data_IF_790961754046
#
_entry.id   IF_790961754046
#
_cell.length_a   1.000
_cell.length_b   1.000
_cell.length_c   1.000
_cell.angle_alpha   90.00
_cell.angle_beta   90.00
_cell.angle_gamma   90.00
#
_symmetry.space_group_name_H-M   'P 1'
#
loop_
_entity.id
_entity.type
_entity.pdbx_description
1 polymer ?
#
# COMPACT_ATOMS: atom_id res chain seq x y z
N UNK A 1 -23.43 92.55 -14.06
CA UNK A 1 -22.47 92.39 -14.95
C UNK A 1 -21.18 91.61 -13.15
N UNK A 2 -20.48 90.62 -13.71
CA UNK A 2 -19.61 90.37 -12.90
C UNK A 2 -20.06 88.88 -12.69
N UNK A 3 -19.90 87.57 -13.48
CA UNK A 3 -19.11 86.75 -13.91
C UNK A 3 -18.50 85.48 -12.60
N UNK A 4 -18.67 84.49 -12.91
CA UNK A 4 -17.62 82.62 -12.76
C UNK A 4 -17.55 82.74 -11.53
N UNK A 5 -18.28 81.05 -11.07
CA UNK A 5 -17.18 80.35 -11.18
C UNK A 5 -18.01 79.12 -10.87
N UNK A 6 -17.79 78.08 -11.81
CA UNK A 6 -18.65 77.11 -11.90
C UNK A 6 -17.50 75.96 -10.95
N UNK A 7 -17.42 75.31 -9.54
CA UNK A 7 -16.50 74.29 -9.23
C UNK A 7 -16.76 72.93 -9.37
N UNK A 8 -16.60 71.75 -10.54
CA UNK A 8 -16.88 70.98 -10.85
C UNK A 8 -15.93 70.35 -10.11
N UNK A 9 -16.36 69.45 -8.94
CA UNK A 9 -15.22 68.22 -8.18
C UNK A 9 -15.17 67.17 -8.95
N UNK A 10 -14.07 67.07 -9.68
CA UNK A 10 -14.08 65.57 -10.39
C UNK A 10 -13.70 64.67 -9.05
N UNK A 11 -14.56 63.92 -8.93
CA UNK A 11 -14.68 62.66 -7.58
C UNK A 11 -13.97 61.71 -8.57
N UNK A 12 -12.48 61.26 -8.68
CA UNK A 12 -11.89 60.31 -8.68
C UNK A 12 -11.68 58.90 -8.42
N UNK A 13 -13.01 58.54 -8.56
CA UNK A 13 -12.97 56.93 -7.82
C UNK A 13 -11.68 56.08 -8.25
N UNK A 14 -10.79 55.88 -7.42
CA UNK A 14 -9.99 55.14 -7.52
C UNK A 14 -10.31 53.60 -6.83
N UNK A 15 -10.55 52.72 -8.21
CA UNK A 15 -11.07 51.28 -8.03
C UNK A 15 -9.48 50.74 -7.55
N UNK A 16 -9.23 50.71 -6.59
CA UNK A 16 -7.89 49.70 -5.90
C UNK A 16 -8.58 48.48 -6.30
N UNK A 17 -8.09 47.78 -7.43
CA UNK A 17 -8.23 46.42 -7.27
C UNK A 17 -7.02 45.87 -6.50
N UNK A 18 -7.19 45.45 -5.26
CA UNK A 18 -5.98 45.01 -4.56
C UNK A 18 -6.03 43.40 -4.94
N UNK A 19 -4.87 43.24 -6.24
CA UNK A 19 -4.49 41.77 -6.51
C UNK A 19 -3.92 41.04 -5.15
N UNK A 20 -4.43 40.41 -4.58
CA UNK A 20 -4.24 39.31 -3.56
C UNK A 20 -3.66 38.27 -4.19
N UNK A 21 -2.78 38.28 -4.25
CA UNK A 21 -2.11 36.86 -4.53
C UNK A 21 -2.42 35.57 -3.96
N UNK A 22 -2.99 35.23 -4.81
CA UNK A 22 -3.47 33.57 -4.42
C UNK A 22 -2.32 32.86 -4.54
N UNK A 23 -1.90 32.45 -3.06
CA UNK A 23 -1.13 31.27 -2.67
C UNK A 23 -1.89 30.16 -3.26
N UNK A 24 -1.73 29.10 -4.30
CA UNK A 24 -1.47 28.13 -4.57
C UNK A 24 -0.33 27.23 -3.65
N UNK A 25 -0.46 27.20 -2.54
CA UNK A 25 0.33 25.88 -1.63
C UNK A 25 -0.12 24.51 -2.74
N UNK A 26 1.04 24.68 -3.38
CA UNK A 26 1.46 22.83 -4.07
C UNK A 26 0.91 21.82 -2.84
N UNK A 27 -0.05 20.90 -3.03
CA UNK A 27 0.00 19.77 -2.22
C UNK A 27 1.70 19.06 -2.73
N UNK A 28 2.16 18.89 -2.17
CA UNK A 28 3.72 17.76 -2.19
C UNK A 28 2.59 16.15 -1.89
N UNK A 29 3.08 15.62 -2.87
CA UNK A 29 2.58 13.87 -2.48
C UNK A 29 3.43 13.53 -0.95
N UNK A 30 3.05 12.79 -0.45
CA UNK A 30 4.43 12.17 0.35
C UNK A 30 3.82 11.00 0.09
N UNK A 31 4.65 9.31 0.27
CA UNK A 31 4.79 8.41 0.26
C UNK A 31 4.28 8.03 1.16
N UNK A 32 3.38 6.43 1.72
CA UNK A 32 3.87 5.50 2.69
C UNK A 32 4.72 5.18 2.89
N UNK A 33 5.92 5.40 3.88
CA UNK A 33 6.77 4.16 3.80
C UNK A 33 6.39 3.74 5.61
N UNK A 34 5.47 4.36 6.52
CA UNK A 34 5.26 4.00 8.03
C UNK A 34 5.76 3.91 8.86
N UNK A 35 7.00 4.20 8.63
CA UNK A 35 7.91 4.89 9.29
C UNK A 35 7.32 6.65 10.02
N UNK A 36 6.49 7.13 9.89
CA UNK A 36 6.19 8.19 10.32
C UNK A 36 4.97 8.25 10.98
N UNK A 37 4.41 7.00 11.30
CA UNK A 37 3.24 5.95 12.13
C UNK A 37 3.44 6.04 13.64
N UNK A 38 3.33 6.97 14.68
CA UNK A 38 3.24 6.72 15.99
C UNK A 38 3.27 5.55 16.70
N UNK A 39 4.01 4.80 17.28
CA UNK A 39 3.65 3.69 18.03
C UNK A 39 2.66 3.07 18.82
N UNK A 40 2.40 4.55 19.65
CA UNK A 40 1.68 4.36 20.56
C UNK A 40 0.44 3.28 20.23
N UNK A 41 -0.35 3.13 19.30
CA UNK A 41 -0.94 2.29 18.55
C UNK A 41 -0.44 0.83 18.82
N UNK A 42 0.43 0.36 18.29
CA UNK A 42 1.02 -1.03 18.60
C UNK A 42 0.89 -1.34 19.52
N UNK A 43 -0.10 -2.89 19.70
CA UNK A 43 -0.13 -3.79 20.53
C UNK A 43 0.78 -5.13 19.89
N UNK A 44 1.60 -5.70 21.20
CA UNK A 44 2.16 -6.84 20.44
C UNK A 44 2.75 -6.88 19.00
N UNK A 45 3.62 -5.79 19.12
CA UNK A 45 4.00 -5.18 17.75
C UNK A 45 3.05 -5.31 16.36
N UNK A 46 1.94 -5.23 16.60
CA UNK A 46 0.75 -4.87 15.32
C UNK A 46 -0.09 -3.55 16.07
N UNK A 47 -0.64 -2.61 14.74
CA UNK A 47 -2.18 -2.12 14.61
C UNK A 47 -2.89 -2.37 14.20
N UNK A 48 -3.87 -3.00 14.25
CA UNK A 48 -5.26 -3.49 13.58
C UNK A 48 -6.31 -2.90 13.96
N UNK A 49 -6.31 -1.77 14.34
CA UNK A 49 -7.11 -0.87 14.63
C UNK A 49 -8.54 -1.11 15.92
N UNK A 50 -7.85 -2.41 17.02
CA UNK A 50 -9.00 -2.73 18.05
C UNK A 50 -8.97 -1.46 18.94
N UNK A 51 -8.13 -0.32 19.18
CA UNK A 51 -8.45 0.65 19.39
C UNK A 51 -9.77 2.17 19.01
N UNK A 52 -10.05 1.40 17.59
CA UNK A 52 -11.20 2.13 17.47
C UNK A 52 -10.72 3.25 16.22
N UNK A 53 -9.69 3.18 15.85
CA UNK A 53 -8.92 4.53 15.23
C UNK A 53 -9.82 4.30 13.62
N UNK A 54 -10.37 3.45 12.84
CA UNK A 54 -11.07 2.73 12.06
C UNK A 54 -10.25 3.51 10.67
N UNK A 55 -8.93 4.15 10.96
CA UNK A 55 -7.95 4.19 9.56
C UNK A 55 -6.99 4.21 10.43
N UNK A 56 -5.39 4.30 9.66
CA UNK A 56 -3.96 4.59 9.40
C UNK A 56 -3.84 5.23 8.27
N UNK A 57 -3.29 6.78 9.34
CA UNK A 57 -2.53 7.26 8.35
C UNK A 57 -0.99 7.80 8.16
N UNK A 58 -0.08 7.66 6.95
CA UNK A 58 0.95 7.74 6.73
C UNK A 58 1.14 8.42 5.39
N UNK A 59 2.14 9.62 5.62
CA UNK A 59 2.27 10.67 4.69
C UNK A 59 1.27 11.16 4.29
N UNK A 60 0.90 11.07 2.87
CA UNK A 60 -0.83 11.69 2.48
C UNK A 60 -1.58 11.12 1.83
N UNK A 61 -1.80 9.88 2.84
CA UNK A 61 -2.76 8.35 2.32
C UNK A 61 -3.46 8.03 3.67
N UNK A 62 -5.12 7.31 3.73
CA UNK A 62 -5.19 7.00 4.73
C UNK A 62 -5.80 5.21 4.81
N UNK A 63 -5.21 4.75 4.94
CA UNK A 63 -5.20 3.42 5.07
C UNK A 63 -6.74 2.49 5.76
N UNK A 64 -8.12 2.34 5.05
CA UNK A 64 -8.92 1.94 5.92
C UNK A 64 -9.01 0.55 7.05
N UNK A 65 -9.13 0.64 8.06
CA UNK A 65 -9.29 -0.50 9.20
C UNK A 65 -10.78 -0.59 9.38
N UNK A 66 -11.21 -2.07 9.38
CA UNK A 66 -12.44 -2.06 10.58
C UNK A 66 -12.29 -3.57 11.43
N UNK A 67 -12.67 -2.97 12.68
CA UNK A 67 -11.96 -3.87 13.61
C UNK A 67 -13.62 -4.11 14.59
N UNK A 68 -13.75 -5.29 14.86
CA UNK A 68 -14.91 -5.93 15.32
C UNK A 68 -14.69 -6.40 16.42
N UNK A 69 -14.91 -5.83 17.34
CA UNK A 69 -14.82 -6.10 18.68
C UNK A 69 -15.86 -7.19 19.33
N UNK A 70 -16.74 -7.54 19.09
CA UNK A 70 -17.19 -8.81 19.28
C UNK A 70 -16.75 -10.24 18.82
N UNK A 71 -16.08 -9.51 18.11
CA UNK A 71 -15.32 -10.81 17.34
C UNK A 71 -13.82 -11.41 17.44
N UNK A 72 -13.45 -10.12 17.79
CA UNK A 72 -11.99 -9.81 18.14
C UNK A 72 -11.46 -9.99 16.44
N UNK A 73 -12.00 -9.74 15.51
CA UNK A 73 -11.31 -9.62 14.08
C UNK A 73 -11.50 -8.27 13.69
N UNK A 74 -10.31 -8.09 12.31
CA UNK A 74 -10.51 -7.06 11.88
C UNK A 74 -10.56 -7.23 10.06
N UNK A 75 -10.65 -6.31 9.44
CA UNK A 75 -10.51 -6.19 8.28
C UNK A 75 -9.55 -4.76 7.30
N UNK A 76 -9.27 -5.01 5.96
CA UNK A 76 -8.46 -3.54 5.61
C UNK A 76 -7.47 -3.68 5.62
N UNK A 77 -6.48 -2.77 6.09
CA UNK A 77 -5.34 -2.63 6.64
C UNK A 77 -4.63 -2.88 8.29
N UNK A 78 -3.45 -3.81 8.15
CA UNK A 78 -2.92 -3.25 9.67
C UNK A 78 -1.74 -2.94 9.60
N UNK A 79 -0.64 -2.25 10.46
CA UNK A 79 0.64 -2.26 10.44
C UNK A 79 0.90 -3.18 11.44
N UNK A 80 2.23 -3.66 11.29
CA UNK A 80 3.30 -4.85 11.90
C UNK A 80 4.67 -4.42 11.70
N UNK A 81 5.16 -4.71 12.96
CA UNK A 81 6.81 -4.89 12.70
C UNK A 81 7.00 -6.15 13.63
N UNK A 82 5.85 -6.87 12.88
CA UNK A 82 6.74 -8.67 13.44
C UNK A 82 7.54 -9.21 12.53
N UNK A 83 8.27 -9.77 12.98
CA UNK A 83 9.50 -10.70 12.15
C UNK A 83 9.50 -12.10 12.22
N UNK A 84 8.55 -13.05 12.48
CA UNK A 84 8.16 -13.77 12.86
C UNK A 84 8.10 -14.80 11.69
N UNK A 85 8.74 -15.41 10.75
CA UNK A 85 8.49 -16.11 9.25
C UNK A 85 8.54 -17.32 9.28
N UNK A 86 8.31 -18.19 10.27
CA UNK A 86 8.07 -19.53 11.12
C UNK A 86 6.91 -19.78 11.28
N UNK A 87 6.03 -19.60 12.38
CA UNK A 87 5.13 -20.14 13.04
C UNK A 87 3.73 -20.06 11.62
N UNK A 88 3.62 -21.20 11.69
CA UNK A 88 2.12 -21.42 10.82
C UNK A 88 1.13 -20.71 11.51
N UNK A 89 0.27 -20.93 10.71
CA UNK A 89 -1.58 -20.62 11.04
C UNK A 89 -1.87 -19.01 11.34
N UNK A 90 -3.41 -18.95 11.91
CA UNK A 90 -3.85 -17.56 11.68
C UNK A 90 -2.95 -16.76 13.15
N UNK A 91 -2.20 -17.31 13.94
CA UNK A 91 -1.57 -16.90 14.78
C UNK A 91 -0.36 -16.03 14.56
N UNK A 92 0.14 -15.70 13.48
CA UNK A 92 1.12 -15.18 12.48
C UNK A 92 0.61 -14.62 11.52
N UNK A 93 -0.43 -14.32 11.56
CA UNK A 93 -1.39 -13.07 10.59
C UNK A 93 -1.03 -12.26 9.96
N UNK A 94 0.37 -11.37 11.25
CA UNK A 94 0.67 -9.89 10.70
C UNK A 94 1.95 -9.93 10.52
N UNK A 95 3.31 -10.91 10.25
CA UNK A 95 4.10 -11.48 9.92
C UNK A 95 4.64 -11.34 8.48
N UNK A 96 4.85 -10.60 7.50
CA UNK A 96 5.47 -10.47 5.99
C UNK A 96 6.22 -12.06 6.88
N UNK A 97 6.30 -12.60 5.32
CA UNK A 97 7.20 -13.82 5.27
C UNK A 97 8.54 -13.34 4.95
N UNK A 98 8.90 -12.31 4.45
CA UNK A 98 10.24 -11.25 4.26
C UNK A 98 11.19 -11.44 5.84
N UNK A 99 9.86 -11.10 7.00
CA UNK A 99 10.49 -10.94 8.16
C UNK A 99 10.70 -9.28 8.98
N UNK A 100 10.83 -8.42 7.45
CA UNK A 100 10.98 -6.89 7.77
C UNK A 100 10.06 -6.45 6.35
N UNK A 101 9.93 -5.41 6.60
CA UNK A 101 10.04 -3.83 5.44
C UNK A 101 10.72 -3.98 4.46
N UNK A 102 10.36 -3.50 3.23
CA UNK A 102 11.30 -3.16 2.20
C UNK A 102 12.75 -2.07 2.43
N UNK A 103 14.32 -2.44 1.71
CA UNK A 103 15.20 -1.67 2.17
C UNK A 103 15.39 -1.84 3.85
N UNK A 104 14.87 -2.81 4.63
CA UNK A 104 15.16 -2.86 5.90
C UNK A 104 13.86 -2.09 6.76
N UNK A 105 12.98 -1.64 6.08
CA UNK A 105 11.86 -0.76 6.86
C UNK A 105 11.57 -1.44 7.89
N UNK A 106 11.42 -0.82 9.39
CA UNK A 106 10.49 -1.45 10.17
C UNK A 106 9.35 -2.00 10.92
N UNK A 107 8.85 -1.32 9.75
CA UNK A 107 7.15 -1.34 9.79
C UNK A 107 6.37 -1.55 8.51
N UNK A 108 5.51 -2.50 8.20
CA UNK A 108 4.62 -2.67 6.47
C UNK A 108 3.57 -2.68 7.06
N UNK A 109 2.82 -2.95 5.99
CA UNK A 109 1.21 -2.74 6.04
C UNK A 109 0.62 -4.30 5.97
N UNK A 110 0.07 -4.60 6.73
CA UNK A 110 -0.55 -6.26 6.41
C UNK A 110 -2.06 -5.71 5.77
N UNK A 111 -2.64 -6.61 4.52
CA UNK A 111 -3.77 -6.04 4.21
C UNK A 111 -4.86 -7.24 4.04
N UNK A 112 -6.08 -7.71 4.90
CA UNK A 112 -6.64 -8.05 5.03
C UNK A 112 -7.66 -7.90 4.27
N UNK A 113 -7.97 -8.59 3.17
CA UNK A 113 -9.41 -9.19 2.39
C UNK A 113 -10.53 -10.02 2.95
N UNK A 114 -11.33 -9.18 2.93
CA UNK A 114 -12.70 -9.93 4.01
C UNK A 114 -13.88 -10.03 2.32
N UNK A 115 -14.35 -11.15 2.16
CA UNK A 115 -15.53 -11.36 1.58
C UNK A 115 -16.99 -11.38 2.01
N UNK A 116 -16.93 -10.51 3.61
CA UNK A 116 -17.98 -10.15 4.44
C UNK A 116 -18.28 -8.26 3.80
N UNK A 117 -16.52 -7.87 4.30
CA UNK A 117 -16.35 -6.45 4.73
C UNK A 117 -15.99 -5.86 3.22
N UNK A 118 -15.57 -6.63 2.20
CA UNK A 118 -15.11 -5.86 0.87
C UNK A 118 -13.53 -5.88 0.89
N UNK A 119 -13.23 -5.26 -0.16
CA UNK A 119 -11.82 -4.53 -0.26
C UNK A 119 -10.91 -4.20 0.80
N UNK A 120 -9.52 -4.22 0.68
CA UNK A 120 -9.03 -3.73 1.23
C UNK A 120 -9.01 -1.94 0.76
N UNK A 121 -8.96 -0.97 1.02
CA UNK A 121 -9.15 0.30 0.63
C UNK A 121 -8.36 1.46 1.19
N UNK A 122 -7.37 1.99 0.38
CA UNK A 122 -6.53 3.21 0.69
C UNK A 122 -7.49 4.74 0.01
N UNK A 123 -6.98 5.41 0.70
CA UNK A 123 -7.80 6.53 -0.03
C UNK A 123 -6.37 7.95 0.10
N UNK A 124 -6.15 8.45 -0.80
CA UNK A 124 -5.28 9.76 -1.19
C UNK A 124 -5.60 11.13 -0.86
N UNK A 125 -5.08 11.78 -0.09
CA UNK A 125 -5.31 13.46 0.66
C UNK A 125 -6.17 13.73 -1.34
N UNK A 126 -5.21 13.68 -2.17
CA UNK A 126 -5.55 14.43 -3.59
C UNK A 126 -5.33 13.31 -4.76
N UNK A 127 -5.81 13.27 -5.82
CA UNK A 127 -5.67 12.55 -6.67
C UNK A 127 -4.26 12.42 -6.80
N UNK A 128 -3.61 11.69 -6.87
CA UNK A 128 -2.41 11.71 -7.29
C UNK A 128 -1.84 10.45 -8.25
N UNK A 129 -0.91 10.39 -9.26
CA UNK A 129 -0.26 9.12 -9.92
C UNK A 129 1.08 8.74 -9.35
N UNK A 130 0.54 7.82 -8.71
CA UNK A 130 1.35 6.42 -8.03
C UNK A 130 2.30 5.73 -8.98
N UNK A 131 3.96 6.23 -8.48
CA UNK A 131 4.84 5.15 -9.41
C UNK A 131 4.70 3.63 -9.15
N UNK A 132 3.83 3.20 -7.53
CA UNK A 132 4.42 1.94 -7.28
C UNK A 132 4.05 1.60 -5.63
N UNK A 133 4.07 0.50 -5.60
CA UNK A 133 4.07 -0.32 -4.30
C UNK A 133 4.76 -1.28 -4.35
N UNK A 134 5.44 -2.45 -3.30
CA UNK A 134 5.97 -3.65 -2.57
C UNK A 134 4.69 -4.34 -2.38
N UNK A 135 4.67 -5.48 -2.60
CA UNK A 135 3.86 -6.31 -1.90
C UNK A 135 4.74 -7.88 -2.01
N UNK A 136 4.48 -8.67 -1.03
CA UNK A 136 4.94 -9.94 -0.30
C UNK A 136 3.46 -10.74 -0.19
N UNK A 137 3.74 -12.19 0.06
CA UNK A 137 2.82 -12.89 1.55
C UNK A 137 2.94 -13.05 2.58
N UNK A 138 2.43 -12.85 3.20
CA UNK A 138 2.14 -13.04 5.01
C UNK A 138 2.50 -14.50 5.19
N UNK A 139 3.31 -14.79 6.47
CA UNK A 139 4.05 -15.83 6.44
C UNK A 139 2.98 -17.29 6.81
N UNK A 140 1.65 -16.32 7.42
CA UNK A 140 0.26 -17.73 7.10
C UNK A 140 0.19 -17.92 5.86
N UNK A 141 -0.33 -16.90 5.10
CA UNK A 141 -0.31 -17.08 3.59
C UNK A 141 0.53 -18.11 3.04
N UNK A 142 1.87 -17.95 3.24
CA UNK A 142 3.04 -18.46 2.48
C UNK A 142 2.61 -19.77 2.72
N UNK A 143 3.02 -19.97 4.41
CA UNK A 143 3.25 -21.51 5.06
C UNK A 143 1.90 -22.26 4.43
N UNK A 144 0.79 -21.73 4.55
CA UNK A 144 -0.67 -22.42 4.20
C UNK A 144 -0.81 -22.94 2.40
N UNK A 145 -0.36 -22.14 1.89
CA UNK A 145 0.05 -22.83 -0.10
C UNK A 145 1.27 -23.64 0.11
N UNK A 146 2.27 -23.83 0.69
CA UNK A 146 3.40 -24.37 0.14
C UNK A 146 3.11 -25.92 1.65
N UNK A 147 2.46 -25.71 2.28
CA UNK A 147 2.56 -26.97 3.09
C UNK A 147 0.79 -27.64 3.62
N UNK A 148 -0.29 -26.54 2.94
CA UNK A 148 -1.74 -27.36 3.33
C UNK A 148 -1.69 -26.74 5.12
N UNK A 149 -2.80 -26.32 5.55
CA UNK A 149 -3.77 -26.53 6.85
C UNK A 149 -4.76 -27.30 7.15
N UNK A 150 -5.59 -26.90 8.15
CA UNK A 150 -6.71 -27.57 8.76
C UNK A 150 -7.72 -27.03 7.50
N UNK A 151 -8.13 -25.86 6.89
CA UNK A 151 -8.82 -25.01 5.91
C UNK A 151 -8.35 -25.04 4.67
N UNK A 152 -6.96 -24.72 4.30
CA UNK A 152 -6.45 -24.26 2.91
C UNK A 152 -5.44 -25.99 2.60
N UNK A 153 -5.70 -26.17 1.14
CA UNK A 153 -4.64 -27.23 0.45
C UNK A 153 -3.29 -26.88 0.27
N UNK A 154 -2.34 -27.38 0.20
CA UNK A 154 -1.06 -27.09 -0.65
C UNK A 154 -1.21 -27.14 -1.35
N UNK A 155 -0.56 -26.06 -2.70
CA UNK A 155 -0.43 -25.98 -3.53
C UNK A 155 0.16 -26.44 -4.61
N UNK A 156 0.01 -27.09 -5.78
CA UNK A 156 0.11 -28.05 -6.73
C UNK A 156 -0.28 -27.29 -8.20
N UNK A 157 0.55 -28.24 -8.98
CA UNK A 157 -0.12 -27.38 -10.45
C UNK A 157 -1.30 -26.93 -10.96
N UNK A 158 -1.34 -26.00 -11.21
CA UNK A 158 -2.68 -25.23 -11.90
C UNK A 158 -3.07 -24.29 -10.42
N UNK A 159 -2.15 -24.22 -9.98
CA UNK A 159 -3.06 -23.60 -8.45
C UNK A 159 -2.68 -22.03 -8.38
N UNK A 160 -2.81 -20.68 -8.06
CA UNK A 160 -2.31 -19.52 -7.99
C UNK A 160 -3.35 -19.29 -6.89
N UNK A 161 -2.40 -17.63 -6.84
CA UNK A 161 -2.68 -17.02 -5.55
C UNK A 161 -2.55 -15.45 -5.94
N UNK A 162 -3.68 -14.55 -6.02
CA UNK A 162 -3.93 -13.68 -6.79
C UNK A 162 -4.00 -12.11 -6.33
N UNK A 163 -3.33 -11.32 -6.51
CA UNK A 163 -3.85 -9.68 -5.72
C UNK A 163 -4.34 -9.06 -7.32
N UNK A 164 -5.40 -8.08 -6.87
CA UNK A 164 -5.87 -7.07 -7.89
C UNK A 164 -5.74 -6.21 -7.08
N UNK A 165 -5.15 -4.79 -7.97
CA UNK A 165 -5.22 -3.66 -7.22
C UNK A 165 -5.99 -2.69 -8.54
N UNK A 166 -6.71 -1.92 -7.62
CA UNK A 166 -7.73 -1.33 -8.60
C UNK A 166 -8.06 -0.18 -8.25
N UNK A 167 -7.35 0.74 -9.36
CA UNK A 167 -7.50 2.41 -8.95
C UNK A 167 -9.04 3.36 -9.67
N UNK A 168 -8.82 4.15 -8.77
CA UNK A 168 -10.12 4.89 -8.94
C UNK A 168 -10.00 6.49 -8.99
N UNK A 169 -10.31 7.00 -10.07
CA UNK A 169 -10.19 8.59 -9.91
C UNK A 169 -11.17 9.35 -9.29
N UNK A 170 -11.39 10.77 -8.88
CA UNK A 170 -11.83 11.37 -8.02
C UNK A 170 -13.72 11.47 -8.15
N UNK A 171 -13.94 10.55 -9.59
CA UNK A 171 -15.68 10.77 -9.84
C UNK A 171 -15.62 9.31 -9.21
N UNK A 172 -14.95 8.17 -8.78
CA UNK A 172 -15.03 7.19 -8.37
C UNK A 172 -15.15 6.64 -9.75
N UNK A 173 -14.78 6.50 -11.25
CA UNK A 173 -14.42 5.77 -12.34
C UNK A 173 -12.96 4.84 -12.05
N UNK A 174 -13.12 3.86 -12.02
CA UNK A 174 -11.83 3.17 -13.01
C UNK A 174 -11.18 3.76 -13.46
N UNK A 175 -10.16 3.79 -13.06
CA UNK A 175 -8.93 4.43 -13.96
C UNK A 175 -8.19 3.41 -14.31
N UNK A 176 -7.39 2.24 -13.71
CA UNK A 176 -6.71 1.19 -14.29
C UNK A 176 -6.99 -0.35 -13.04
N UNK A 177 -5.91 -1.07 -13.74
CA UNK A 177 -5.88 -2.34 -12.52
C UNK A 177 -4.51 -2.95 -13.15
N UNK A 178 -4.18 -3.11 -11.71
CA UNK A 178 -2.67 -4.54 -11.84
C UNK A 178 -2.86 -5.55 -11.12
N UNK A 179 -2.42 -6.30 -11.34
CA UNK A 179 -3.06 -8.14 -11.17
C UNK A 179 -1.42 -8.37 -10.76
N UNK A 180 -1.33 -9.07 -9.83
CA UNK A 180 0.05 -9.40 -9.33
C UNK A 180 -0.24 -10.64 -8.73
N UNK A 181 0.48 -11.86 -9.52
CA UNK A 181 0.15 -13.64 -8.33
C UNK A 181 1.50 -13.65 -7.43
N UNK A 182 1.01 -13.85 -6.41
CA UNK A 182 1.61 -14.39 -5.07
C UNK A 182 2.13 -15.62 -4.94
N UNK A 183 1.31 -16.09 -5.46
CA UNK A 183 1.54 -17.84 -5.94
C UNK A 183 1.56 -18.10 -7.51
N UNK A 184 2.16 -18.67 -8.16
CA UNK A 184 1.62 -19.63 -9.63
C UNK A 184 2.44 -20.63 -9.58
N UNK A 185 1.44 -21.34 -10.08
CA UNK A 185 1.81 -22.97 -10.24
C UNK A 185 0.86 -23.33 -12.09
N UNK A 186 0.45 -22.48 -12.38
CA UNK A 186 -0.30 -22.92 -13.71
C UNK A 186 1.03 -23.07 -14.93
N UNK A 187 0.33 -24.03 -15.60
CA UNK A 187 1.23 -25.07 -16.67
C UNK A 187 1.83 -23.75 -17.74
N UNK A 188 1.92 -22.38 -17.77
CA UNK A 188 2.26 -21.31 -18.77
C UNK A 188 3.19 -20.80 -17.89
N UNK A 189 3.27 -20.73 -16.71
CA UNK A 189 4.49 -19.79 -15.80
C UNK A 189 5.75 -20.19 -15.77
N UNK A 190 6.59 -19.33 -16.09
CA UNK A 190 7.99 -19.54 -16.13
C UNK A 190 8.54 -20.49 -15.39
N UNK A 191 8.15 -20.26 -13.90
CA UNK A 191 8.72 -21.57 -13.06
C UNK A 191 7.32 -21.39 -11.76
N UNK A 192 6.88 -22.66 -11.34
CA UNK A 192 5.94 -22.74 -10.35
C UNK A 192 6.58 -21.91 -9.06
N UNK A 193 6.18 -21.10 -8.37
CA UNK A 193 7.17 -20.10 -7.06
C UNK A 193 5.27 -19.61 -6.41
N UNK A 194 5.92 -19.82 -4.82
CA UNK A 194 5.59 -18.86 -3.60
C UNK A 194 5.95 -17.42 -3.25
N UNK A 195 5.85 -16.06 -3.51
CA UNK A 195 6.46 -15.19 -3.72
C UNK A 195 6.93 -15.31 -2.10
N UNK A 196 8.19 -14.88 -1.75
CA UNK A 196 9.29 -14.61 -0.40
C UNK A 196 9.80 -13.45 -0.39
N UNK A 197 9.23 -13.31 -1.59
CA UNK A 197 10.53 -11.70 -1.46
C UNK A 197 9.52 -10.37 -1.59
N UNK A 198 9.97 -9.21 -1.21
CA UNK A 198 9.30 -8.03 -2.41
C UNK A 198 9.49 -7.50 -3.47
N UNK A 199 8.32 -7.65 -4.16
CA UNK A 199 7.74 -7.80 -5.70
C UNK A 199 7.31 -6.33 -5.40
N UNK A 200 7.89 -5.60 -6.54
CA UNK A 200 7.98 -3.92 -6.79
C UNK A 200 6.58 -4.49 -8.15
N UNK A 201 5.31 -3.48 -7.88
CA UNK A 201 4.04 -3.45 -8.88
C UNK A 201 4.29 -1.95 -9.34
N UNK A 202 4.28 -1.83 -10.44
CA UNK A 202 4.26 -0.54 -11.26
C UNK A 202 2.83 -0.32 -10.97
N UNK A 203 2.30 1.11 -10.71
CA UNK A 203 0.58 2.06 -11.23
C UNK A 203 1.27 3.13 -11.93
N UNK A 204 2.06 3.30 -12.42
CA UNK A 204 1.77 4.52 -13.07
C UNK A 204 1.50 5.08 -13.94
N UNK A 205 1.06 3.27 -15.11
CA UNK A 205 -0.37 3.41 -16.16
C UNK A 205 -1.28 4.07 -15.61
N UNK A 206 -1.70 3.65 -14.69
CA UNK A 206 -3.18 4.00 -14.35
C UNK A 206 -3.40 5.15 -14.38
N UNK A 207 -2.65 6.20 -14.34
CA UNK A 207 -2.83 8.05 -13.75
C UNK A 207 -3.55 8.35 -12.80
N UNK A 208 -3.64 9.73 -12.65
CA UNK A 208 -3.99 9.91 -11.19
C UNK A 208 -5.01 9.32 -10.52
N UNK A 209 -5.18 8.78 -9.89
CA UNK A 209 -6.16 8.04 -8.26
C UNK A 209 -6.03 8.62 -7.35
N UNK A 210 -7.57 8.67 -6.84
CA UNK A 210 -8.07 9.20 -5.47
C UNK A 210 -8.06 7.70 -4.40
N UNK A 211 -7.96 6.67 -4.88
CA UNK A 211 -8.55 5.44 -4.08
C UNK A 211 -8.03 4.03 -4.86
N UNK A 212 -7.26 3.61 -4.14
CA UNK A 212 -6.80 1.93 -4.33
C UNK A 212 -7.54 0.89 -3.35
N UNK A 213 -8.15 0.13 -4.07
CA UNK A 213 -8.57 -1.02 -3.75
C UNK A 213 -7.87 -2.42 -4.06
N UNK A 214 -7.95 -3.39 -2.85
CA UNK A 214 -7.03 -4.42 -3.05
C UNK A 214 -8.24 -5.61 -2.82
N UNK A 215 -7.71 -6.34 -3.56
CA UNK A 215 -9.10 -7.99 -3.40
C UNK A 215 -7.49 -9.07 -3.58
N UNK A 216 -8.49 -10.19 -3.23
CA UNK A 216 -7.88 -11.46 -3.01
C UNK A 216 -8.55 -12.31 -3.87
N UNK A 217 -7.67 -13.51 -4.50
CA UNK A 217 -8.53 -14.51 -5.18
C UNK A 217 -7.68 -15.79 -5.21
N UNK A 218 -7.97 -17.06 -4.99
CA UNK A 218 -7.20 -18.03 -5.35
C UNK A 218 -7.69 -19.62 -6.09
N UNK A 219 -6.98 -20.45 -6.15
CA UNK A 219 -7.62 -21.43 -6.55
C UNK A 219 -8.30 -22.12 -5.90
N UNK A 220 -7.85 -22.35 -4.64
CA UNK A 220 -8.23 -23.05 -3.25
C UNK A 220 -9.58 -22.97 -2.93
N UNK A 221 -10.67 -22.76 -3.24
CA UNK A 221 -12.22 -22.60 -2.84
C UNK A 221 -12.67 -23.84 -2.37
N UNK A 222 -13.31 -23.44 -1.52
CA UNK A 222 -14.39 -24.47 -0.83
C UNK A 222 -15.60 -23.96 -1.02
N UNK A 223 -16.91 -24.47 -0.71
CA UNK A 223 -18.11 -23.76 -0.03
C UNK A 223 -18.24 -22.34 0.04
N UNK A 224 -17.50 -22.02 1.30
CA UNK A 224 -17.88 -20.91 1.70
C UNK A 224 -16.73 -19.71 1.07
N UNK A 225 -15.97 -19.89 -0.02
CA UNK A 225 -15.05 -19.04 -0.70
C UNK A 225 -14.00 -19.46 -0.48
N UNK A 226 -12.68 -18.98 -0.64
CA UNK A 226 -11.53 -19.26 -0.42
C UNK A 226 -11.17 -19.47 0.83
N UNK A 227 -10.57 -21.11 0.47
CA UNK A 227 -9.72 -21.55 1.67
C UNK A 227 -8.48 -20.75 2.12
N UNK A 228 -7.71 -20.28 1.27
CA UNK A 228 -6.11 -19.58 1.36
C UNK A 228 -6.21 -18.40 2.56
N UNK A 229 -5.80 -18.52 3.30
CA UNK A 229 -5.71 -17.02 4.01
C UNK A 229 -5.39 -15.93 3.39
N UNK A 230 -6.75 -14.91 3.15
CA UNK A 230 -6.77 -13.76 2.52
C UNK A 230 -6.00 -12.82 3.08
N UNK A 231 -4.35 -12.71 3.18
CA UNK A 231 -3.75 -11.69 3.65
C UNK A 231 -2.54 -11.37 2.96
N UNK A 232 -2.05 -10.18 2.19
CA UNK A 232 -0.71 -9.83 2.16
C UNK A 232 -0.30 -9.00 2.77
N UNK A 233 1.13 -8.68 2.51
CA UNK A 233 1.82 -7.59 3.03
C UNK A 233 2.05 -6.89 1.99
N UNK A 234 2.53 -5.05 1.86
CA UNK A 234 3.26 -4.72 1.67
C UNK A 234 3.71 -3.38 1.74
N UNK A 235 4.24 -2.26 1.13
CA UNK A 235 5.15 -1.37 1.78
C UNK A 235 5.29 -0.36 0.69
N UNK A 236 6.22 0.86 1.18
CA UNK A 236 6.57 2.25 0.54
C UNK A 236 5.32 2.58 -0.81
N UNK A 237 4.32 2.57 -0.34
CA UNK A 237 3.40 3.17 -1.38
C UNK A 237 3.43 4.40 -1.88
N UNK A 238 3.88 4.53 -2.83
CA UNK A 238 3.84 5.89 -3.90
C UNK A 238 5.20 6.01 -3.52
N UNK A 239 6.15 5.52 -2.93
CA UNK A 239 7.69 5.65 -2.78
C UNK A 239 8.01 5.34 -4.39
N UNK A 240 9.80 5.59 -4.03
CA UNK A 240 10.21 5.02 -5.80
C UNK A 240 10.92 3.95 -5.44
N UNK A 241 10.73 2.69 -6.56
CA UNK A 241 11.81 2.00 -6.89
C UNK A 241 12.72 1.64 -6.18
N UNK A 242 13.06 1.18 -5.24
CA UNK A 242 14.42 0.71 -4.85
C UNK A 242 14.97 0.13 -5.74
N UNK A 243 16.13 0.92 -6.47
CA UNK A 243 17.14 -0.85 -6.90
C UNK A 243 17.47 -1.23 -5.99
N UNK A 244 18.04 -2.35 -5.89
CA UNK A 244 18.99 -3.10 -5.13
C UNK A 244 20.17 -3.27 -6.04
N UNK A 245 21.17 -2.69 -5.42
CA UNK A 245 22.60 -2.20 -6.35
C UNK A 245 23.46 -3.45 -6.85
N UNK A 246 22.91 -3.36 -8.20
CA UNK A 246 23.81 -4.37 -8.89
C UNK A 246 24.72 -4.88 -8.41
N UNK A 247 25.38 -5.79 -7.85
CA UNK A 247 26.65 -6.71 -7.69
C UNK A 247 27.67 -5.53 -7.13
N UNK A 248 27.83 -5.72 -5.93
CA UNK A 248 28.75 -5.82 -5.53
C UNK A 248 29.51 -7.35 -5.30
N UNK A 249 30.09 -7.16 -6.36
CA UNK A 249 30.91 -8.66 -6.64
C UNK A 249 32.45 -8.07 -5.75
N UNK A 250 32.89 -8.80 -4.57
CA UNK A 250 33.77 -9.29 -4.47
C UNK A 250 34.70 -9.73 -5.60
N UNK A 251 36.02 -8.82 -5.76
CA UNK A 251 36.76 -9.32 -6.45
C UNK A 251 37.99 -8.35 -5.48
N UNK A 252 38.28 -9.08 -4.52
CA UNK A 252 40.21 -8.95 -3.96
C UNK A 252 40.74 -9.25 -5.53
N UNK A 253 41.35 -8.37 -6.11
CA UNK A 253 42.89 -8.04 -6.66
C UNK A 253 43.57 -7.28 -6.40
N UNK A 254 44.51 -7.60 -5.39
CA UNK A 254 46.26 -7.58 -5.12
C UNK A 254 46.47 -7.09 -6.38
N UNK A 255 46.93 -6.37 -7.01
CA UNK A 255 48.02 -6.02 -7.76
C UNK A 255 48.32 -4.73 -8.10
N UNK A 256 49.87 -4.32 -7.70
CA UNK A 256 50.26 -3.12 -8.32
C UNK A 256 50.54 -2.15 -7.11
N UNK A 257 51.89 -1.28 -6.60
CA UNK A 257 53.50 -2.23 -7.18
C UNK A 257 54.41 -2.40 -6.21
N UNK A 258 55.39 -2.92 -6.66
CA UNK A 258 56.44 -2.93 -5.87
C UNK A 258 57.20 -1.80 -6.09
N UNK A 259 57.62 -0.81 -5.17
CA UNK A 259 59.26 -0.53 -5.12
C UNK A 259 59.51 -0.29 -3.31
#
# INVERSE_FOLDING_TARGET
MMRRQAWIKSLVLVLLTGFLPLYLWAQNFVPATFEDVDRKHFEDGYWNGSDGSGEIRSGTISFKNNYNQEWGSWSGFALSTKIDTWTRGLSNQYSAITGEGIDGSSTYAVGFYSSFDGDSELVLDFPHTLPGLYVTNTTYAYWSMKEGDQYAKKFEQGDWFKLTIEGRNSAGDIAGRQVVYLADFRSGASSPYILDTWKWVDLASMGPVKRLSFSLESTDVGEWGMNTPAYFAMDNVGGPRIKEAEGSSSSCFINSLGF
#
